data_IF_421218088772
#
_entry.id   IF_421218088772
#
_cell.length_a   1.000
_cell.length_b   1.000
_cell.length_c   1.000
_cell.angle_alpha   90.00
_cell.angle_beta   90.00
_cell.angle_gamma   90.00
#
_symmetry.space_group_name_H-M   'P 1'
#
loop_
_entity.id
_entity.type
_entity.pdbx_description
1 polymer ?
#
# COMPACT_ATOMS: atom_id res chain seq x y z
N UNK A 1 -17.46 1.01 9.69
CA UNK A 1 -16.67 0.63 8.46
C UNK A 1 -15.94 -1.29 8.87
N UNK A 2 -16.52 -2.07 8.46
CA UNK A 2 -15.92 -3.24 8.61
C UNK A 2 -15.20 -3.93 8.21
N UNK A 3 -15.08 -3.28 6.66
CA UNK A 3 -13.31 -4.03 6.15
C UNK A 3 -12.97 -2.62 5.53
N UNK A 4 -11.19 -2.64 5.50
CA UNK A 4 -10.29 -1.90 4.09
C UNK A 4 -10.00 -1.82 3.60
N UNK A 5 -10.00 -2.18 2.38
CA UNK A 5 -8.80 -2.83 0.97
C UNK A 5 -9.10 -1.54 -0.03
N UNK A 6 -10.18 -0.50 -0.63
CA UNK A 6 -9.74 0.49 -1.21
C UNK A 6 -10.08 1.72 -0.72
N UNK A 7 -9.94 2.64 -1.61
CA UNK A 7 -10.79 4.28 -1.54
C UNK A 7 -12.06 3.69 -1.31
N UNK A 8 -13.14 3.47 -1.66
CA UNK A 8 -14.29 3.32 -1.59
C UNK A 8 -14.71 3.11 -0.37
N UNK A 9 -13.60 2.18 0.43
CA UNK A 9 -14.24 1.83 1.95
C UNK A 9 -14.29 2.82 2.74
N UNK A 10 -13.21 4.07 2.67
CA UNK A 10 -13.82 5.14 2.91
C UNK A 10 -14.37 6.45 2.73
N UNK A 11 -15.78 5.92 1.79
CA UNK A 11 -17.15 6.72 1.22
C UNK A 11 -15.76 8.21 0.99
N UNK A 12 -17.10 9.15 1.61
CA UNK A 12 -16.27 10.64 0.92
C UNK A 12 -15.00 10.77 1.11
N UNK A 13 -13.87 10.99 0.29
CA UNK A 13 -12.74 11.22 0.23
C UNK A 13 -12.11 12.54 0.76
N UNK A 14 -12.72 13.35 0.85
CA UNK A 14 -12.49 15.32 1.03
C UNK A 14 -13.00 15.24 2.44
N UNK A 15 -13.73 14.47 2.73
CA UNK A 15 -14.30 14.22 4.09
C UNK A 15 -13.02 13.39 5.43
N UNK A 16 -12.26 12.60 4.34
CA UNK A 16 -11.15 11.68 5.12
C UNK A 16 -10.26 12.25 5.13
N UNK A 17 -10.05 13.29 4.01
CA UNK A 17 -8.30 14.06 4.06
C UNK A 17 -8.39 15.06 5.08
N UNK A 18 -9.74 15.58 5.34
CA UNK A 18 -10.13 16.64 6.58
C UNK A 18 -9.87 15.96 7.92
N UNK A 19 -10.32 14.92 8.21
CA UNK A 19 -10.29 14.15 9.31
C UNK A 19 -8.46 13.70 9.49
N UNK A 20 -7.88 13.51 8.33
CA UNK A 20 -6.14 13.07 8.50
C UNK A 20 -6.04 14.89 9.03
N UNK A 21 -6.17 15.38 8.87
CA UNK A 21 -5.57 17.03 9.34
C UNK A 21 -6.01 17.19 11.03
N UNK A 22 -7.04 16.63 11.37
CA UNK A 22 -7.52 16.69 12.52
C UNK A 22 -6.84 15.94 13.51
N UNK A 23 -6.66 14.71 13.23
CA UNK A 23 -6.07 13.60 13.55
C UNK A 23 -4.55 13.80 13.52
N UNK A 24 -3.99 14.56 12.56
CA UNK A 24 -2.67 15.29 12.43
C UNK A 24 -1.94 16.25 13.76
N UNK A 25 -3.38 16.92 13.83
CA UNK A 25 -3.58 18.24 14.85
C UNK A 25 -3.67 17.62 16.31
N UNK A 26 -4.48 16.49 16.68
CA UNK A 26 -4.88 16.32 18.12
C UNK A 26 -4.44 14.64 18.10
N UNK A 27 -3.12 14.49 17.28
CA UNK A 27 -2.78 13.11 17.94
C UNK A 27 -3.48 11.88 18.99
N UNK A 28 -3.46 12.43 19.99
CA UNK A 28 -3.58 11.69 21.39
C UNK A 28 -5.15 12.16 21.53
N UNK A 29 -5.95 12.69 20.60
CA UNK A 29 -7.56 13.29 21.21
C UNK A 29 -8.60 11.94 21.21
N UNK A 30 -8.38 11.09 20.72
CA UNK A 30 -9.17 9.86 20.86
C UNK A 30 -8.64 8.74 21.58
N UNK A 31 -8.01 8.66 22.23
CA UNK A 31 -7.24 7.35 23.28
C UNK A 31 -8.74 6.83 23.98
N UNK A 32 -10.07 7.11 23.84
CA UNK A 32 -10.94 6.43 24.74
C UNK A 32 -11.98 5.41 23.82
N UNK A 33 -11.12 5.75 22.42
CA UNK A 33 -11.69 4.64 21.32
C UNK A 33 -11.80 3.42 21.47
N UNK A 34 -9.95 3.35 21.53
CA UNK A 34 -9.51 2.38 21.63
C UNK A 34 -8.90 1.76 23.21
N UNK A 35 -9.67 2.43 24.09
CA UNK A 35 -9.80 2.12 25.62
C UNK A 35 -10.15 0.39 25.84
N UNK A 36 -9.20 -0.65 26.16
CA UNK A 36 -9.48 -1.78 26.50
C UNK A 36 -9.83 -2.58 25.31
N UNK A 37 -9.49 -2.45 24.20
CA UNK A 37 -9.48 -2.73 22.74
C UNK A 37 -8.38 -3.12 22.49
N UNK A 38 -8.31 -4.29 21.55
CA UNK A 38 -7.15 -5.11 21.01
C UNK A 38 -6.74 -4.68 19.44
N UNK A 39 -5.76 -4.51 18.97
CA UNK A 39 -5.18 -4.49 17.43
C UNK A 39 -4.33 -6.14 17.60
N UNK A 40 -4.83 -6.05 16.13
CA UNK A 40 -4.20 -7.86 16.02
C UNK A 40 -3.30 -7.27 15.06
N UNK A 41 -2.18 -7.45 14.33
CA UNK A 41 -1.89 -7.08 13.31
C UNK A 41 -0.62 -8.53 12.87
N UNK A 42 -1.07 -9.31 12.09
CA UNK A 42 -0.53 -10.25 11.53
C UNK A 42 0.15 -9.79 9.81
N UNK A 43 1.53 -10.52 10.38
CA UNK A 43 2.36 -10.77 9.21
C UNK A 43 2.71 -11.62 8.66
N UNK A 44 2.48 -12.10 7.43
CA UNK A 44 3.19 -12.71 6.42
C UNK A 44 4.46 -12.97 5.85
N UNK A 45 4.91 -11.51 5.77
CA UNK A 45 5.87 -10.96 5.37
C UNK A 45 6.57 -9.91 6.12
N UNK A 46 7.70 -9.64 6.51
CA UNK A 46 8.68 -8.54 7.17
C UNK A 46 8.05 -7.40 6.44
N UNK A 47 8.09 -6.51 7.87
CA UNK A 47 7.82 -5.13 7.23
C UNK A 47 8.44 -4.47 8.58
N UNK A 48 9.12 -2.29 7.96
CA UNK A 48 9.63 -2.03 9.39
C UNK A 48 8.78 -0.87 9.48
N UNK A 49 8.30 -0.20 7.90
CA UNK A 49 7.46 1.08 8.11
C UNK A 49 5.96 0.83 8.44
N UNK A 50 4.99 -0.43 8.23
CA UNK A 50 4.00 -0.58 8.53
C UNK A 50 3.61 -1.12 9.90
N UNK A 51 5.03 -2.10 10.18
CA UNK A 51 4.86 -2.58 12.03
C UNK A 51 4.88 -1.39 12.54
N UNK A 52 5.61 -0.16 12.06
CA UNK A 52 6.06 0.85 13.28
C UNK A 52 4.99 2.08 13.27
N UNK A 53 4.70 2.90 11.57
CA UNK A 53 3.40 3.01 11.71
C UNK A 53 1.74 2.44 12.48
N UNK A 54 1.89 1.39 11.83
CA UNK A 54 0.20 1.00 12.12
C UNK A 54 -0.06 0.64 13.71
N UNK A 55 1.14 0.18 14.16
CA UNK A 55 1.36 0.32 15.80
C UNK A 55 1.22 1.48 16.53
N UNK A 56 2.07 2.36 15.97
CA UNK A 56 1.83 3.85 16.82
C UNK A 56 0.76 4.41 16.66
N UNK A 57 -0.08 4.65 15.52
CA UNK A 57 -1.52 4.91 15.18
C UNK A 57 -2.35 3.74 16.30
N UNK A 58 -2.58 3.09 16.40
CA UNK A 58 -3.42 2.18 17.00
C UNK A 58 -2.91 2.65 18.87
N UNK A 59 -1.89 2.94 19.35
CA UNK A 59 -1.57 3.21 20.51
C UNK A 59 -2.08 4.73 20.66
N UNK A 60 -1.69 5.52 19.93
CA UNK A 60 -2.52 6.74 19.88
C UNK A 60 -4.05 6.93 19.90
N UNK A 61 -4.48 6.19 19.33
CA UNK A 61 -6.13 5.71 19.82
C UNK A 61 -6.60 5.10 20.85
N UNK A 62 -5.19 5.13 22.01
CA UNK A 62 -5.58 4.04 23.48
C UNK A 62 -5.78 2.51 23.51
N UNK A 63 -5.33 1.92 22.11
CA UNK A 63 -5.76 0.48 21.93
C UNK A 63 -4.60 -0.56 22.64
N UNK A 64 -4.25 -1.53 23.18
CA UNK A 64 -3.23 -2.28 22.94
C UNK A 64 -3.47 -3.05 21.74
N UNK A 65 -1.82 -3.22 21.82
CA UNK A 65 -1.65 -4.19 20.19
C UNK A 65 -0.27 -5.39 20.56
N UNK A 66 -1.07 -6.42 19.93
CA UNK A 66 -0.54 -7.81 19.61
C UNK A 66 0.17 -7.83 17.98
N UNK A 67 1.42 -8.29 17.63
CA UNK A 67 1.78 -8.46 16.83
C UNK A 67 2.25 -9.74 16.03
N UNK A 68 1.92 -10.63 15.64
CA UNK A 68 2.41 -12.04 15.26
C UNK A 68 3.17 -11.74 13.82
N UNK A 69 4.02 -12.04 13.97
CA UNK A 69 4.56 -13.12 12.55
C UNK A 69 4.45 -14.34 12.83
N UNK A 70 3.80 -14.21 11.26
CA UNK A 70 3.18 -16.25 10.78
C UNK A 70 4.37 -16.95 10.83
N UNK A 71 5.58 -16.78 10.06
CA UNK A 71 6.45 -17.51 9.83
C UNK A 71 8.08 -17.32 11.00
N UNK A 72 7.65 -16.69 11.80
CA UNK A 72 8.96 -16.52 13.15
C UNK A 72 7.89 -16.48 14.48
N UNK A 73 7.06 -16.11 14.83
CA UNK A 73 6.17 -15.65 16.17
C UNK A 73 5.62 -16.78 16.31
N UNK A 74 5.23 -17.75 15.14
CA UNK A 74 4.57 -18.76 15.84
C UNK A 74 4.50 -19.94 14.92
N UNK A 75 3.92 -21.10 14.90
CA UNK A 75 4.24 -22.31 13.87
C UNK A 75 3.76 -21.81 12.64
N UNK A 76 3.94 -23.03 11.26
CA UNK A 76 3.57 -22.39 10.05
C UNK A 76 2.24 -22.80 9.82
N UNK A 77 1.57 -22.22 9.44
CA UNK A 77 -0.35 -22.17 9.13
C UNK A 77 -0.11 -22.56 7.98
N UNK A 78 -1.11 -23.06 7.45
CA UNK A 78 -1.79 -23.94 6.14
C UNK A 78 -2.54 -23.52 5.71
N UNK A 79 -2.55 -23.27 4.70
CA UNK A 79 -3.65 -22.14 3.87
C UNK A 79 -4.53 -22.89 2.69
N UNK A 80 -3.96 -23.99 1.98
CA UNK A 80 -4.62 -24.50 1.12
C UNK A 80 -5.75 -25.59 1.71
N UNK A 81 -7.18 -25.35 1.44
CA UNK A 81 -7.61 -26.55 1.65
C UNK A 81 -7.81 -27.51 0.76
N UNK A 82 -8.20 -29.07 1.17
CA UNK A 82 -8.25 -30.69 0.91
C UNK A 82 -6.92 -31.17 0.66
N UNK A 83 -5.71 -30.43 1.39
CA UNK A 83 -4.45 -30.89 1.54
C UNK A 83 -4.22 -32.17 3.15
N UNK A 84 -3.43 -32.74 3.06
CA UNK A 84 -2.77 -34.19 4.13
C UNK A 84 -1.86 -33.27 5.12
N UNK A 85 -1.94 -32.69 5.54
CA UNK A 85 -1.38 -32.09 7.00
C UNK A 85 -0.23 -32.77 7.62
N UNK A 86 0.65 -33.52 6.61
CA UNK A 86 1.48 -34.66 7.09
C UNK A 86 3.02 -33.93 6.70
N UNK A 87 3.04 -32.70 6.76
CA UNK A 87 4.24 -31.78 6.19
C UNK A 87 4.71 -31.20 8.11
N UNK A 88 4.84 -29.76 7.30
CA UNK A 88 5.91 -28.93 8.30
C UNK A 88 5.18 -28.01 8.91
N UNK A 89 3.89 -28.04 8.43
CA UNK A 89 2.69 -27.04 9.07
C UNK A 89 1.82 -27.44 9.74
N UNK A 90 1.67 -27.09 11.18
CA UNK A 90 1.04 -27.39 12.72
C UNK A 90 -0.18 -27.42 12.28
N UNK A 91 -1.04 -26.04 12.19
CA UNK A 91 -2.52 -26.06 12.08
C UNK A 91 -2.74 -25.43 10.59
N UNK A 92 -4.20 -25.35 10.50
CA UNK A 92 -4.84 -25.20 8.99
C UNK A 92 -5.25 -23.67 9.41
N UNK A 93 -4.80 -22.46 8.82
CA UNK A 93 -5.72 -21.29 8.85
C UNK A 93 -6.86 -21.23 9.44
N UNK A 94 -8.03 -21.72 8.76
CA UNK A 94 -9.18 -21.88 8.89
C UNK A 94 -9.73 -22.04 10.62
N UNK A 95 -9.15 -23.08 10.89
CA UNK A 95 -8.71 -22.94 13.19
C UNK A 95 -7.86 -21.84 13.51
N UNK A 96 -6.86 -21.44 12.76
CA UNK A 96 -6.06 -20.23 13.07
C UNK A 96 -6.89 -18.73 13.41
N UNK A 97 -7.98 -18.52 12.31
CA UNK A 97 -8.10 -16.94 12.02
C UNK A 97 -9.78 -16.84 13.18
N UNK A 98 -10.53 -17.96 13.39
CA UNK A 98 -11.43 -17.84 14.49
C UNK A 98 -11.40 -17.65 16.11
N UNK A 99 -9.74 -18.44 16.31
CA UNK A 99 -8.78 -18.16 17.56
C UNK A 99 -8.16 -17.12 17.65
N UNK A 100 -7.77 -16.50 16.29
CA UNK A 100 -7.10 -15.43 16.58
C UNK A 100 -8.07 -14.02 16.69
N UNK A 101 -9.66 -14.19 16.44
CA UNK A 101 -10.63 -13.17 16.07
C UNK A 101 -10.90 -13.59 17.47
N UNK A 102 -10.72 -14.40 18.77
CA UNK A 102 -11.16 -13.99 19.88
C UNK A 102 -10.66 -13.26 20.79
N UNK A 103 -9.47 -13.29 20.01
CA UNK A 103 -8.33 -12.37 21.15
C UNK A 103 -7.83 -10.48 21.10
N UNK A 104 -8.84 -10.28 20.00
CA UNK A 104 -8.78 -9.06 19.56
C UNK A 104 -10.33 -8.72 19.04
N UNK A 105 -10.12 -7.23 19.18
CA UNK A 105 -10.99 -6.47 18.42
C UNK A 105 -11.21 -5.99 16.76
N UNK A 106 -10.11 -5.67 16.15
CA UNK A 106 -9.81 -5.64 15.31
C UNK A 106 -8.61 -6.08 14.70
N UNK A 107 -8.55 -6.94 13.17
CA UNK A 107 -7.62 -7.50 12.48
C UNK A 107 -6.60 -6.61 11.41
N UNK A 108 -5.51 -6.56 11.60
CA UNK A 108 -4.61 -5.74 10.53
C UNK A 108 -4.02 -7.29 9.50
N UNK A 109 -3.98 -7.10 8.01
CA UNK A 109 -3.55 -8.59 7.65
C UNK A 109 -2.47 -8.00 6.72
N UNK A 110 -1.36 -8.56 6.99
CA UNK A 110 0.15 -8.09 5.36
C UNK A 110 -0.02 -9.58 5.26
N UNK A 111 0.17 -9.81 3.35
CA UNK A 111 0.20 -10.94 2.85
C UNK A 111 0.53 -10.58 1.34
N UNK A 112 1.80 -10.58 0.55
CA UNK A 112 2.20 -10.23 -0.29
C UNK A 112 1.69 -11.11 -1.25
N UNK A 113 1.61 -10.98 -2.25
CA UNK A 113 1.42 -11.80 -3.74
C UNK A 113 2.31 -12.99 -3.84
N UNK A 114 2.76 -13.90 -3.74
CA UNK A 114 3.35 -15.19 -4.67
C UNK A 114 3.93 -14.82 -6.03
N UNK A 115 3.38 -13.50 -7.10
CA UNK A 115 3.74 -14.07 -8.10
C UNK A 115 4.40 -15.05 -8.35
N UNK A 116 3.29 -16.22 -8.51
CA UNK A 116 2.68 -17.50 -9.12
C UNK A 116 2.16 -18.15 -10.02
N UNK A 117 1.21 -17.74 -9.23
CA UNK A 117 -0.40 -17.85 -9.84
C UNK A 117 -1.01 -16.51 -9.85
N UNK A 118 -1.65 -15.65 -10.88
CA UNK A 118 -2.19 -14.88 -10.86
C UNK A 118 -3.36 -14.90 -10.39
N UNK A 119 -4.23 -16.04 -10.78
CA UNK A 119 -5.71 -16.18 -10.37
C UNK A 119 -5.10 -16.20 -8.60
N UNK A 120 -5.24 -16.77 -8.19
CA UNK A 120 -4.67 -16.87 -6.61
C UNK A 120 -4.15 -15.83 -5.77
N UNK A 121 -3.61 -14.90 -6.01
CA UNK A 121 -3.03 -14.04 -6.02
C UNK A 121 -4.33 -13.16 -6.09
N UNK A 122 -5.07 -12.82 -6.87
CA UNK A 122 -5.55 -11.46 -7.28
C UNK A 122 -6.82 -11.71 -6.86
N UNK A 123 -7.73 -12.93 -6.33
CA UNK A 123 -8.53 -13.35 -5.72
C UNK A 123 -8.43 -13.16 -4.40
N UNK A 124 -7.12 -12.66 -3.78
CA UNK A 124 -6.95 -12.06 -2.51
C UNK A 124 -6.91 -13.42 -1.17
N UNK A 125 -6.75 -14.46 -1.54
CA UNK A 125 -7.28 -15.58 -0.89
C UNK A 125 -6.97 -15.67 0.50
N UNK A 126 -5.85 -15.22 0.96
CA UNK A 126 -5.50 -14.80 2.65
C UNK A 126 -6.26 -14.09 3.21
N UNK A 127 -6.40 -12.83 2.63
CA UNK A 127 -6.87 -11.88 3.45
C UNK A 127 -8.37 -12.15 3.66
N UNK A 128 -9.33 -12.45 2.16
CA UNK A 128 -10.49 -12.99 2.32
C UNK A 128 -10.94 -14.24 3.54
N UNK A 129 -10.07 -14.75 3.93
CA UNK A 129 -10.36 -16.00 4.90
C UNK A 129 -10.61 -15.13 5.93
N UNK A 130 -9.70 -14.52 6.56
CA UNK A 130 -9.92 -13.42 7.85
C UNK A 130 -11.03 -12.67 7.71
N UNK A 131 -11.38 -12.29 6.84
CA UNK A 131 -13.01 -11.04 6.58
C UNK A 131 -13.75 -11.81 6.81
N UNK A 132 -13.72 -13.35 6.31
CA UNK A 132 -14.75 -14.26 6.60
C UNK A 132 -15.28 -14.92 7.75
N UNK A 133 -14.10 -15.55 7.97
CA UNK A 133 -14.11 -16.19 9.49
C UNK A 133 -13.34 -15.49 10.93
N UNK A 134 -12.59 -14.26 10.63
CA UNK A 134 -12.10 -13.91 12.10
C UNK A 134 -13.59 -13.55 13.00
N UNK A 135 -14.91 -13.12 12.84
CA UNK A 135 -15.92 -12.63 13.32
C UNK A 135 -15.42 -11.01 13.82
N UNK A 136 -14.22 -10.25 13.08
CA UNK A 136 -13.87 -8.94 13.75
C UNK A 136 -13.64 -8.29 12.11
N UNK A 137 -13.95 -7.00 12.30
CA UNK A 137 -13.53 -6.23 11.05
C UNK A 137 -12.02 -6.38 10.44
N UNK A 138 -11.73 -6.27 9.49
CA UNK A 138 -10.29 -6.56 8.56
C UNK A 138 -9.79 -5.40 8.06
N UNK A 139 -8.78 -4.69 7.97
CA UNK A 139 -7.99 -3.55 6.94
C UNK A 139 -6.69 -4.69 6.60
N UNK A 140 -6.36 -4.02 5.63
CA UNK A 140 -5.46 -4.66 4.42
C UNK A 140 -4.28 -3.44 4.95
N UNK A 141 -3.49 -3.82 5.59
CA UNK A 141 -2.12 -3.37 5.64
C UNK A 141 -1.31 -3.27 4.27
N UNK A 142 -1.40 -4.75 3.67
CA UNK A 142 -0.64 -4.81 2.17
C UNK A 142 -0.97 -6.14 1.75
N UNK A 143 -1.61 -6.54 0.93
CA UNK A 143 -1.97 -7.50 0.45
C UNK A 143 -1.62 -7.72 -1.35
N UNK A 144 -1.90 -8.82 -1.33
CA UNK A 144 -1.25 -9.58 -3.19
C UNK A 144 -1.22 -8.41 -4.14
N UNK A 145 -2.67 -7.51 -3.51
CA UNK A 145 -3.17 -6.98 -5.09
C UNK A 145 -3.04 -5.62 -4.81
N UNK A 146 -3.39 -5.18 -3.03
CA UNK A 146 -3.67 -3.57 -2.62
C UNK A 146 -2.52 -3.26 -1.52
N UNK A 147 -2.46 -1.91 -1.19
CA UNK A 147 -1.73 -1.30 -0.40
C UNK A 147 -2.86 0.20 0.08
N UNK A 148 -3.77 -0.17 1.00
CA UNK A 148 -4.46 1.19 1.11
C UNK A 148 -4.26 2.22 2.01
N UNK A 149 -3.46 1.75 2.91
CA UNK A 149 -2.74 2.33 3.83
C UNK A 149 -1.72 3.15 3.31
N UNK A 150 -0.77 2.92 2.62
CA UNK A 150 -0.03 3.83 1.96
C UNK A 150 -0.27 4.25 0.94
N UNK A 151 -1.61 3.97 -0.10
CA UNK A 151 -2.00 5.10 -0.40
C UNK A 151 -3.02 6.62 -0.92
N UNK A 152 -3.21 6.08 0.74
CA UNK A 152 -3.93 7.14 1.40
C UNK A 152 -2.90 8.18 1.80
N UNK A 153 -1.65 7.41 2.62
CA UNK A 153 -0.53 8.26 3.24
C UNK A 153 0.02 9.37 2.09
N UNK A 154 0.33 8.63 0.83
CA UNK A 154 0.61 9.34 -0.19
C UNK A 154 -0.37 10.15 -0.58
N UNK A 155 -1.83 10.00 -1.05
CA UNK A 155 -2.76 11.97 -1.25
C UNK A 155 -2.16 12.10 0.20
N UNK A 156 -2.78 12.03 1.15
CA UNK A 156 -2.62 13.09 2.32
C UNK A 156 -1.08 13.74 1.94
N UNK A 157 -0.17 13.16 1.52
CA UNK A 157 1.27 13.50 1.63
C UNK A 157 0.95 14.62 0.06
N UNK A 158 0.14 14.08 -1.02
CA UNK A 158 -0.11 14.91 -2.16
C UNK A 158 -1.05 16.61 -2.07
N UNK A 159 -1.90 16.46 -0.66
CA UNK A 159 -2.83 17.42 -0.46
C UNK A 159 -2.15 18.74 0.26
N UNK A 160 -1.11 17.80 1.32
CA UNK A 160 0.44 18.90 2.18
C UNK A 160 0.97 19.56 1.57
N UNK A 161 1.35 18.98 -0.03
CA UNK A 161 2.59 19.60 -0.95
C UNK A 161 2.45 20.22 -1.92
N UNK A 162 1.10 20.24 -2.58
CA UNK A 162 0.37 20.63 -3.53
C UNK A 162 0.38 22.56 -3.75
N UNK A 163 0.96 22.87 -4.97
CA UNK A 163 0.91 24.35 -5.56
C UNK A 163 -0.37 24.56 -5.69
N UNK A 164 -1.06 23.87 -6.90
CA UNK A 164 -2.24 23.90 -7.21
C UNK A 164 -3.09 23.15 -6.79
N UNK A 165 -4.42 23.69 -7.11
CA UNK A 165 -5.91 23.06 -6.84
C UNK A 165 -5.98 21.73 -7.57
N UNK A 166 -5.32 21.32 -8.87
CA UNK A 166 -5.50 19.90 -9.39
C UNK A 166 -4.16 19.75 -9.90
N UNK A 167 -2.62 18.81 -9.66
CA UNK A 167 -1.97 18.76 -9.81
C UNK A 167 -1.80 17.64 -10.73
N UNK A 168 -0.42 17.71 -11.32
CA UNK A 168 -0.26 16.59 -12.51
C UNK A 168 0.57 15.50 -11.65
N UNK A 169 -0.01 14.51 -11.90
CA UNK A 169 0.67 13.05 -10.43
C UNK A 169 0.73 12.03 -11.30
N UNK A 170 2.36 11.62 -11.63
CA UNK A 170 2.97 10.43 -12.47
C UNK A 170 3.42 9.43 -11.33
N UNK A 171 2.84 8.26 -11.55
CA UNK A 171 3.03 7.04 -11.40
C UNK A 171 4.20 7.27 -12.63
N UNK A 172 5.57 6.47 -11.80
CA UNK A 172 6.32 5.97 -12.91
C UNK A 172 6.87 4.57 -12.64
N UNK A 173 6.80 3.79 -13.06
CA UNK A 173 7.85 2.67 -13.41
C UNK A 173 8.92 2.99 -13.20
N UNK A 174 10.18 2.12 -12.87
CA UNK A 174 11.35 2.42 -12.06
C UNK A 174 12.27 0.84 -12.07
N UNK A 175 12.95 0.24 -12.56
CA UNK A 175 14.10 -0.78 -12.32
C UNK A 175 14.15 -1.15 -11.61
N UNK A 176 14.06 -2.76 -11.15
CA UNK A 176 14.37 -3.72 -9.77
C UNK A 176 15.63 -4.63 -10.10
N UNK A 177 15.90 -5.07 -9.13
CA UNK A 177 16.88 -6.13 -9.08
C UNK A 177 15.81 -7.75 -8.85
N UNK A 178 14.96 -7.24 -8.18
CA UNK A 178 13.97 -8.58 -7.69
C UNK A 178 12.72 -8.32 -8.18
N UNK A 179 11.96 -9.11 -8.80
CA UNK A 179 9.86 -9.12 -8.97
C UNK A 179 9.39 -8.70 -7.47
N UNK A 180 8.86 -7.36 -8.11
CA UNK A 180 7.60 -7.09 -6.68
C UNK A 180 6.48 -6.81 -7.25
N UNK A 181 4.99 -7.41 -6.58
CA UNK A 181 3.91 -6.78 -6.20
C UNK A 181 3.93 -5.85 -6.82
N UNK A 182 2.24 -5.92 -7.16
CA UNK A 182 1.48 -4.70 -7.93
C UNK A 182 0.73 -3.75 -7.22
N UNK A 183 0.82 -4.37 -5.59
CA UNK A 183 0.01 -4.27 -4.40
C UNK A 183 0.03 -2.26 -4.47
N UNK A 184 1.42 -1.91 -4.46
CA UNK A 184 1.65 -0.13 -4.29
C UNK A 184 1.20 0.37 -5.48
N UNK A 185 1.53 0.17 -6.85
CA UNK A 185 1.06 0.34 -7.70
C UNK A 185 -0.61 0.63 -8.26
N UNK A 186 -1.07 -0.32 -8.04
CA UNK A 186 -2.41 -0.83 -8.01
C UNK A 186 -3.51 0.27 -7.13
N UNK A 187 -2.84 0.52 -5.61
CA UNK A 187 -3.66 1.08 -4.67
C UNK A 187 -3.47 2.29 -4.89
N UNK A 188 -1.93 3.01 -5.44
CA UNK A 188 -1.90 4.69 -5.91
C UNK A 188 -2.80 4.63 -7.16
N UNK A 189 -3.08 3.88 -8.13
CA UNK A 189 -3.59 3.83 -9.09
C UNK A 189 -4.99 4.31 -8.99
N UNK A 190 -5.49 3.27 -7.89
CA UNK A 190 -7.13 3.45 -7.33
C UNK A 190 -7.57 4.91 -6.92
N UNK A 191 -5.99 5.06 -6.16
CA UNK A 191 -6.67 6.36 -5.03
C UNK A 191 -6.44 8.17 -6.15
N UNK A 192 -5.40 7.76 -6.86
CA UNK A 192 -5.35 9.01 -7.46
C UNK A 192 -6.78 9.30 -8.98
N UNK A 193 -7.19 7.83 -9.43
CA UNK A 193 -8.41 8.39 -10.30
C UNK A 193 -9.49 8.62 -9.07
N UNK A 194 -9.40 8.32 -7.65
CA UNK A 194 -10.65 9.28 -7.07
C UNK A 194 -10.50 10.79 -6.53
N UNK A 195 -9.09 11.00 -6.82
CA UNK A 195 -8.65 12.19 -6.40
C UNK A 195 -8.71 13.03 -7.28
N UNK A 196 -8.82 14.49 -7.03
CA UNK A 196 -8.93 15.71 -7.99
C UNK A 196 -7.22 15.76 -8.38
N UNK A 197 -6.96 15.06 -9.74
CA UNK A 197 -5.62 15.29 -9.90
C UNK A 197 -5.65 14.43 -11.93
N UNK A 198 -4.82 15.27 -11.79
CA UNK A 198 -4.44 15.09 -13.10
C UNK A 198 -3.38 13.84 -13.84
N UNK A 199 -3.55 12.37 -13.78
CA UNK A 199 -3.17 11.45 -12.94
C UNK A 199 -2.61 10.68 -14.59
N UNK A 200 -1.14 10.83 -14.59
CA UNK A 200 -0.82 9.67 -15.65
C UNK A 200 0.10 8.07 -14.54
N UNK A 201 0.06 7.39 -15.54
CA UNK A 201 0.63 6.00 -15.56
C UNK A 201 2.01 6.24 -16.76
N UNK A 202 3.27 5.56 -16.03
CA UNK A 202 4.04 5.39 -17.37
C UNK A 202 5.13 4.15 -17.01
N UNK A 203 5.04 3.39 -18.17
CA UNK A 203 6.03 2.25 -17.68
C UNK A 203 6.17 1.38 -19.11
N UNK A 204 7.39 0.61 -19.04
CA UNK A 204 7.66 -0.20 -20.43
C UNK A 204 6.34 -0.99 -20.82
N UNK A 205 6.20 -1.30 -21.85
CA UNK A 205 5.70 -2.33 -22.67
C UNK A 205 5.92 -3.78 -21.78
N UNK A 206 4.49 -4.41 -21.33
CA UNK A 206 4.41 -5.51 -20.89
C UNK A 206 4.26 -5.21 -19.16
N UNK A 207 3.97 -4.09 -18.76
CA UNK A 207 3.93 -3.50 -17.02
C UNK A 207 2.92 -2.75 -17.04
N UNK A 208 1.54 -3.28 -18.08
CA UNK A 208 0.36 -2.66 -18.16
C UNK A 208 -0.45 -3.45 -16.33
N UNK A 209 -0.83 -2.17 -15.82
CA UNK A 209 -1.28 -2.89 -14.96
C UNK A 209 -2.88 -3.11 -15.12
N UNK A 210 -3.67 -3.73 -14.12
CA UNK A 210 -5.09 -4.21 -14.54
C UNK A 210 -5.57 -3.01 -14.48
N UNK A 211 -6.72 -3.39 -15.67
CA UNK A 211 -8.04 -1.86 -15.96
C UNK A 211 -8.63 -1.40 -14.57
N UNK A 212 -8.92 -2.36 -13.78
CA UNK A 212 -9.61 -2.58 -12.52
C UNK A 212 -9.19 -1.41 -11.87
N UNK A 213 -7.61 -1.17 -11.85
CA UNK A 213 -7.10 -0.12 -10.75
C UNK A 213 -6.54 0.80 -11.58
N UNK A 214 -6.22 0.87 -12.71
CA UNK A 214 -5.86 2.16 -14.16
C UNK A 214 -7.19 2.84 -14.08
N UNK A 215 -8.62 2.27 -14.44
CA UNK A 215 -9.14 2.81 -14.31
C UNK A 215 -9.22 4.05 -15.52
N UNK A 216 -9.80 5.05 -15.66
CA UNK A 216 -9.65 5.79 -16.69
C UNK A 216 -8.12 6.65 -16.50
N UNK A 217 -6.93 6.33 -15.98
CA UNK A 217 -6.34 7.36 -16.21
C UNK A 217 -5.29 6.87 -17.17
N UNK A 218 -4.38 8.54 -17.52
CA UNK A 218 -3.67 8.11 -18.66
C UNK A 218 -2.70 7.10 -19.12
N UNK A 219 -2.07 6.73 -19.79
CA UNK A 219 -1.16 5.60 -19.94
C UNK A 219 -0.12 6.65 -20.81
N UNK A 220 1.07 6.79 -20.52
CA UNK A 220 1.66 6.90 -21.68
C UNK A 220 3.25 6.01 -21.35
N UNK A 221 3.71 5.75 -22.78
CA UNK A 221 4.69 4.77 -22.83
C UNK A 221 5.92 5.97 -22.73
N UNK A 222 6.08 7.06 -22.67
CA UNK A 222 7.29 7.92 -23.22
C UNK A 222 7.49 8.29 -21.92
N UNK A 223 8.15 8.41 -21.31
CA UNK A 223 8.98 8.41 -19.98
C UNK A 223 9.05 9.86 -19.93
N UNK A 224 9.70 10.78 -20.78
CA UNK A 224 9.76 11.83 -20.76
C UNK A 224 8.70 12.59 -21.13
N UNK A 225 7.34 12.55 -22.12
CA UNK A 225 6.27 13.05 -22.36
C UNK A 225 5.17 12.93 -21.01
N UNK A 226 5.47 11.90 -20.11
CA UNK A 226 4.38 11.78 -18.77
C UNK A 226 4.80 12.95 -17.84
N UNK A 227 6.42 12.78 -17.59
CA UNK A 227 7.34 13.75 -16.74
C UNK A 227 6.99 15.45 -17.02
N UNK A 228 6.47 15.51 -18.48
CA UNK A 228 6.64 16.90 -18.59
C UNK A 228 5.38 17.77 -18.02
N UNK A 229 6.06 18.44 -17.51
CA UNK A 229 4.87 19.55 -16.68
C UNK A 229 4.50 18.51 -15.34
N UNK A 230 4.75 17.68 -14.46
CA UNK A 230 4.45 17.19 -13.57
C UNK A 230 5.07 17.66 -12.23
N UNK A 231 3.87 17.75 -11.12
CA UNK A 231 3.74 18.35 -10.08
C UNK A 231 4.60 17.13 -9.16
N UNK A 232 3.79 16.11 -8.97
CA UNK A 232 4.36 15.52 -8.35
C UNK A 232 4.78 13.66 -8.97
N UNK A 233 5.95 13.29 -9.13
CA UNK A 233 6.62 11.56 -9.34
C UNK A 233 6.69 10.98 -8.48
N UNK A 234 5.77 9.93 -8.57
CA UNK A 234 6.04 8.55 -7.53
C UNK A 234 6.27 7.30 -8.52
N UNK A 235 8.11 7.20 -8.39
CA UNK A 235 7.97 6.11 -8.87
C UNK A 235 8.20 5.09 -8.26
N UNK A 236 8.11 3.76 -8.41
CA UNK A 236 7.53 2.58 -8.45
C UNK A 236 7.82 1.23 -8.96
N UNK A 237 8.92 0.35 -8.66
CA UNK A 237 9.21 -0.69 -9.45
C UNK A 237 7.63 -1.47 -9.35
N UNK A 238 7.22 -2.52 -10.03
CA UNK A 238 6.30 -3.42 -9.97
C UNK A 238 6.83 -4.50 -11.39
N UNK A 239 6.51 -6.27 -10.73
CA UNK A 239 6.73 -7.36 -12.22
C UNK A 239 5.30 -6.89 -12.96
N UNK A 240 5.80 -8.08 -13.98
CA UNK A 240 4.79 -7.89 -14.84
C UNK A 240 3.18 -8.77 -14.24
N UNK A 241 2.51 -7.65 -14.93
CA UNK A 241 0.94 -7.87 -13.81
C UNK A 241 0.25 -9.25 -15.06
N UNK A 242 1.05 -9.53 -15.69
CA UNK A 242 0.25 -11.08 -16.50
C UNK A 242 -1.08 -9.75 -17.49
N UNK A 243 -1.23 -9.35 -17.57
CA UNK A 243 -2.63 -8.54 -18.62
C UNK A 243 -2.40 -8.99 -19.49
N UNK A 244 -1.35 -8.69 -20.61
CA UNK A 244 -1.12 -8.73 -21.66
C UNK A 244 -0.75 -10.38 -22.36
N UNK A 245 -0.05 -10.79 -21.17
CA UNK A 245 0.40 -12.76 -21.27
C UNK A 245 0.70 -13.21 -19.70
N UNK A 246 -0.71 -13.75 -19.86
CA UNK A 246 -0.65 -14.30 -17.99
C UNK A 246 0.72 -15.91 -17.93
N UNK A 247 1.23 -15.58 -18.95
CA UNK A 247 2.61 -16.68 -18.49
C UNK A 247 3.61 -16.23 -17.81
N UNK A 248 4.04 -14.16 -18.24
CA UNK A 248 4.63 -13.64 -17.58
C UNK A 248 4.49 -13.18 -16.26
N UNK A 249 3.34 -13.56 -15.89
CA UNK A 249 3.31 -12.66 -14.41
C UNK A 249 4.32 -13.29 -13.48
N UNK A 250 4.73 -11.74 -12.87
CA UNK A 250 5.52 -11.88 -11.95
C UNK A 250 7.43 -11.50 -12.57
N UNK A 251 7.22 -11.98 -13.70
CA UNK A 251 8.35 -11.88 -14.27
C UNK A 251 8.79 -9.97 -14.39
N UNK A 252 10.43 -10.08 -14.76
CA UNK A 252 11.39 -8.65 -14.86
C UNK A 252 11.48 -9.11 -16.23
N UNK A 253 10.19 -8.32 -17.11
CA UNK A 253 10.75 -8.05 -18.51
C UNK A 253 11.78 -6.83 -19.04
N UNK A 254 12.07 -6.29 -18.24
CA UNK A 254 13.09 -5.03 -18.56
C UNK A 254 13.82 -4.74 -16.94
N UNK A 255 15.14 -4.44 -17.40
CA UNK A 255 16.10 -3.77 -16.48
C UNK A 255 16.72 -2.30 -17.13
N UNK A 256 15.98 -2.01 -17.65
CA UNK A 256 16.47 -1.03 -18.52
C UNK A 256 16.73 0.38 -17.69
N UNK A 257 17.90 0.76 -17.45
CA UNK A 257 18.14 1.85 -16.16
C UNK A 257 17.88 3.18 -16.69
N UNK A 258 17.45 3.13 -17.78
CA UNK A 258 17.11 4.47 -18.40
C UNK A 258 15.26 4.68 -17.79
N UNK A 259 14.85 4.43 -17.17
CA UNK A 259 13.98 4.61 -16.33
C UNK A 259 14.03 4.83 -14.89
N UNK A 260 15.20 4.55 -14.23
CA UNK A 260 15.71 5.72 -13.00
C UNK A 260 16.00 7.08 -12.86
N UNK A 261 14.83 7.92 -11.74
CA UNK A 261 14.57 8.70 -11.56
C UNK A 261 15.89 9.28 -11.04
N UNK A 262 16.38 10.30 -12.20
CA UNK A 262 17.87 11.34 -11.60
C UNK A 262 17.54 12.79 -12.22
N UNK A 263 18.28 13.62 -11.84
CA UNK A 263 18.26 15.21 -12.44
C UNK A 263 17.57 15.41 -13.41
N UNK A 264 17.75 14.37 -14.33
CA UNK A 264 17.57 15.42 -15.47
C UNK A 264 16.35 14.68 -15.58
N UNK A 265 15.51 13.48 -15.38
CA UNK A 265 14.38 13.38 -15.32
C UNK A 265 13.21 14.20 -14.22
N UNK A 266 13.52 14.78 -13.69
CA UNK A 266 13.44 15.67 -12.40
C UNK A 266 13.10 16.96 -13.03
N UNK A 267 13.99 17.61 -14.11
CA UNK A 267 14.03 18.75 -14.83
C UNK A 267 13.12 18.88 -15.75
N UNK A 268 12.65 17.73 -15.96
CA UNK A 268 11.34 17.71 -17.06
C UNK A 268 9.79 17.95 -16.28
N UNK A 269 9.93 18.03 -15.17
CA UNK A 269 8.93 18.30 -14.41
C UNK A 269 8.76 19.97 -14.21
N UNK A 270 7.44 20.62 -13.50
CA UNK A 270 7.20 21.64 -13.16
C UNK A 270 7.93 22.18 -11.34
N UNK A 271 8.92 21.72 -11.42
CA UNK A 271 9.98 21.98 -10.15
C UNK A 271 9.45 20.84 -9.21
N UNK A 272 8.81 19.71 -9.56
CA UNK A 272 8.19 18.86 -9.59
C UNK A 272 8.40 18.00 -8.00
N UNK A 273 7.67 17.29 -6.67
CA UNK A 273 8.24 16.68 -6.12
C UNK A 273 8.53 15.03 -6.49
N UNK A 274 9.17 14.90 -5.33
CA UNK A 274 9.32 13.02 -5.77
C UNK A 274 9.08 12.52 -4.57
N UNK A 275 8.03 11.28 -5.10
CA UNK A 275 7.67 10.01 -3.91
C UNK A 275 8.06 8.75 -4.28
N UNK A 276 8.15 8.26 -3.17
CA UNK A 276 8.30 6.74 -3.21
C UNK A 276 8.04 6.30 -1.67
N UNK A 277 7.35 5.35 -1.67
CA UNK A 277 6.91 4.55 -0.17
C UNK A 277 7.71 3.53 0.53
N UNK A 278 9.27 3.74 0.08
CA UNK A 278 10.09 3.33 1.08
C UNK A 278 9.98 1.27 1.06
N UNK A 279 10.82 0.81 1.02
CA UNK A 279 12.52 0.92 0.76
C UNK A 279 12.68 1.12 -0.62
N UNK A 280 13.40 2.23 -0.64
CA UNK A 280 14.23 2.74 -2.22
C UNK A 280 15.37 1.88 -2.45
N UNK A 281 16.19 1.53 -3.75
CA UNK A 281 17.26 1.19 -4.09
C UNK A 281 18.28 2.42 -5.06
N UNK A 282 19.11 3.20 -4.16
CA UNK A 282 19.74 4.40 -4.62
C UNK A 282 20.00 3.45 -6.28
N UNK A 283 20.68 4.32 -6.80
CA UNK A 283 21.36 4.47 -8.04
C UNK A 283 20.38 3.29 -8.90
N UNK A 284 19.14 2.79 -8.51
CA UNK A 284 18.62 1.92 -9.51
C UNK A 284 17.18 2.35 -9.68
N UNK A 285 16.17 2.64 -8.47
CA UNK A 285 15.01 3.60 -8.86
C UNK A 285 14.99 4.90 -9.05
N UNK A 286 16.18 5.43 -8.08
CA UNK A 286 16.31 7.14 -7.99
C UNK A 286 17.92 7.16 -7.27
N UNK A 287 18.53 8.42 -8.19
CA UNK A 287 19.79 8.63 -8.10
C UNK A 287 19.82 9.41 -6.29
N UNK A 288 20.65 9.62 -6.13
CA UNK A 288 21.06 10.06 -4.44
C UNK A 288 20.92 12.05 -4.56
N UNK A 289 21.21 12.37 -5.58
CA UNK A 289 20.37 14.03 -5.76
C UNK A 289 18.88 13.83 -6.19
N UNK A 290 18.33 13.27 -6.34
CA UNK A 290 17.35 13.26 -6.11
C UNK A 290 16.61 13.11 -4.96
N UNK A 291 16.88 11.82 -4.24
CA UNK A 291 16.13 11.21 -3.24
C UNK A 291 16.48 12.64 -1.94
N UNK A 292 18.07 13.11 -2.07
CA UNK A 292 18.44 13.80 -1.17
C UNK A 292 18.28 15.15 -1.77
N UNK A 293 17.16 15.74 -1.97
CA UNK A 293 16.94 17.15 -2.49
C UNK A 293 15.65 17.68 -1.86
N UNK A 294 15.42 18.82 -1.97
CA UNK A 294 14.70 19.71 -0.73
C UNK A 294 13.08 19.05 -1.78
N UNK A 295 13.56 18.52 -2.66
CA UNK A 295 11.98 18.13 -3.57
C UNK A 295 11.36 16.87 -2.97
N UNK A 296 12.16 15.78 -2.45
CA UNK A 296 12.19 14.46 -1.87
C UNK A 296 10.71 14.56 -0.81
N UNK A 297 9.71 13.94 -1.12
CA UNK A 297 8.89 13.89 -0.02
C UNK A 297 9.25 12.55 0.78
N UNK A 298 9.34 11.80 0.19
CA UNK A 298 9.97 10.38 1.21
C UNK A 298 10.23 9.94 2.37
N UNK A 299 10.12 11.18 3.05
CA UNK A 299 9.77 11.43 4.72
C UNK A 299 8.95 11.43 5.22
N UNK A 300 8.17 12.66 4.70
CA UNK A 300 6.63 13.48 4.94
C UNK A 300 6.03 11.98 4.59
N UNK A 301 5.67 11.34 3.40
CA UNK A 301 5.02 10.30 3.14
C UNK A 301 4.99 9.18 3.66
N UNK A 302 6.58 8.78 3.94
CA UNK A 302 6.54 7.29 5.53
C UNK A 302 6.00 8.08 6.50
N UNK A 303 5.56 9.19 6.89
CA UNK A 303 5.62 10.08 8.14
C UNK A 303 3.65 9.74 8.71
N UNK A 304 3.21 10.38 7.03
CA UNK A 304 1.95 10.27 7.02
C UNK A 304 1.27 9.21 7.07
N UNK A 305 2.09 7.64 6.74
CA UNK A 305 1.45 5.96 7.13
C UNK A 305 0.59 6.25 8.71
N UNK A 306 1.41 6.77 10.06
CA UNK A 306 0.68 7.01 10.56
C UNK A 306 -1.06 7.70 11.02
N UNK A 307 -0.55 8.12 10.64
CA UNK A 307 -2.14 9.46 10.32
C UNK A 307 -3.00 8.66 9.39
N UNK A 308 -3.09 7.59 8.02
CA UNK A 308 -3.26 7.21 7.39
C UNK A 308 -4.03 5.89 8.19
N UNK A 309 -2.99 5.05 8.63
CA UNK A 309 -3.65 3.84 9.78
C UNK A 309 -4.28 4.25 10.69
N UNK A 310 -3.97 5.40 11.37
CA UNK A 310 -4.83 6.36 12.53
C UNK A 310 -5.81 6.86 12.05
N UNK A 311 -6.94 7.43 10.87
CA UNK A 311 -7.67 7.82 10.45
C UNK A 311 -8.54 6.35 10.27
N UNK A 312 -8.24 5.46 10.12
CA UNK A 312 -8.76 3.87 9.44
C UNK A 312 -9.11 3.20 10.53
N UNK A 313 -8.40 2.95 11.30
CA UNK A 313 -8.56 2.27 12.71
C UNK A 313 -9.66 3.38 13.77
N UNK A 314 -9.49 4.23 13.87
CA UNK A 314 -10.49 4.90 14.51
C UNK A 314 -11.96 5.04 13.99
N UNK A 315 -12.43 5.20 12.59
CA UNK A 315 -13.23 4.39 12.40
C UNK A 315 -13.35 3.29 11.71
N UNK A 316 -13.12 2.35 12.08
CA UNK A 316 -13.29 0.89 12.62
C UNK A 316 -13.77 0.89 13.65
N UNK A 317 -13.25 1.79 15.04
CA UNK A 317 -13.28 1.50 16.04
C UNK A 317 -14.66 2.36 16.43
N UNK A 318 -14.86 3.49 15.60
CA UNK A 318 -16.85 3.67 15.78
C UNK A 318 -17.43 3.31 15.42
N UNK A 319 -17.09 2.34 14.83
CA UNK A 319 -18.35 0.84 14.56
C UNK A 319 -18.22 -0.46 14.63
N UNK A 320 -17.56 -0.06 16.12
CA UNK A 320 -17.87 -1.42 16.99
C UNK A 320 -18.76 -1.25 18.11
#
# INVERSE_FOLDING_TARGET
>A
MKTFFNVEDLGDLNAALAEAQEVKANRFGYQELGKNKTLLMIFFNNSLRTRLSTQKAAMNLGMNVIVLDVNAGAWKLETERGVIMDGDKSEHLLEAIPVMGSFCDLIGVRSFAGLKDREYDYAETIVNQFVKYSGRPVFAMETATVHPLQAFADLITIEEHKKVARPKVVLTWAPHCRALPQAVPNSFAQWMNAADVDFVVTHPKGYELDPKFVGNAKVEYDQKKALEGADFVYAKNWSCPGVKDPAQYGEILSKDMSWTIDEEHMSWTNDGCFMHCLPVRRGLIVTDDVIESKNSLVIPEAANREISAEVVIKRMLESL
#
